data_IF_571042891006
#
_entry.id   IF_571042891006
#
_cell.length_a   1.000
_cell.length_b   1.000
_cell.length_c   1.000
_cell.angle_alpha   90.00
_cell.angle_beta   90.00
_cell.angle_gamma   90.00
#
_symmetry.space_group_name_H-M   'P 1'
#
loop_
_entity.id
_entity.type
_entity.pdbx_description
1 polymer ?
#
# COMPACT_ATOMS: atom_id res chain seq x y z
N UNK A 1 -6.17 -12.43 17.47
CA UNK A 1 -7.34 -11.61 17.09
C UNK A 1 -5.91 -10.59 16.72
N UNK A 2 -6.27 -9.32 15.74
CA UNK A 2 -5.59 -8.78 15.16
C UNK A 2 -5.25 -7.40 15.61
N UNK A 3 -4.35 -6.65 16.43
CA UNK A 3 -4.63 -5.40 16.81
C UNK A 3 -4.88 -3.98 15.62
N UNK A 4 -4.84 -2.73 16.24
CA UNK A 4 -5.17 -1.97 15.23
C UNK A 4 -3.96 -1.42 14.35
N UNK A 5 -2.77 -2.05 14.84
CA UNK A 5 -1.44 -1.52 14.16
C UNK A 5 -1.29 -2.66 13.04
N UNK A 6 -1.43 -3.76 13.25
CA UNK A 6 -1.18 -4.67 12.35
C UNK A 6 -2.73 -4.67 11.41
N UNK A 7 -3.57 -4.00 11.69
CA UNK A 7 -4.93 -3.65 10.47
C UNK A 7 -4.68 -3.10 9.86
N UNK A 8 -4.12 -2.06 10.24
CA UNK A 8 -3.34 -0.51 9.01
C UNK A 8 -2.50 -0.88 8.33
N UNK A 9 -1.17 -1.88 8.93
CA UNK A 9 -0.18 -2.30 7.79
C UNK A 9 -1.08 -2.89 7.03
N UNK A 10 -1.94 -3.98 7.01
CA UNK A 10 -2.88 -4.91 6.23
C UNK A 10 -3.94 -3.89 5.33
N UNK A 11 -4.21 -2.70 5.71
CA UNK A 11 -4.62 -2.15 4.92
C UNK A 11 -4.13 -1.50 3.73
N UNK A 12 -2.79 -1.20 4.44
CA UNK A 12 -1.53 -0.69 3.19
C UNK A 12 -1.24 -1.70 2.25
N UNK A 13 -1.20 -2.53 2.42
CA UNK A 13 -0.46 -3.71 2.06
C UNK A 13 -1.42 -4.39 1.21
N UNK A 14 -2.73 -4.43 0.84
CA UNK A 14 -3.72 -4.74 0.49
C UNK A 14 -3.49 -3.83 -0.90
N UNK A 15 -3.33 -2.73 -0.58
CA UNK A 15 -3.49 -2.04 -1.89
C UNK A 15 -1.92 -2.00 -2.89
N UNK A 16 -1.09 -2.94 -2.44
CA UNK A 16 0.08 -3.17 -3.20
C UNK A 16 0.01 -4.61 -4.03
N UNK A 17 -0.94 -5.80 -2.40
CA UNK A 17 -0.56 -7.22 -2.82
C UNK A 17 -2.02 -7.91 -2.59
N UNK A 18 -2.30 -9.22 -2.92
CA UNK A 18 -3.37 -9.67 -2.16
C UNK A 18 -3.03 -10.22 -0.72
N UNK A 19 -3.86 -9.93 0.31
CA UNK A 19 -3.76 -10.78 1.52
C UNK A 19 -3.84 -12.62 1.47
N UNK A 20 -3.39 -12.91 2.12
CA UNK A 20 -4.04 -14.48 2.97
C UNK A 20 -5.64 -14.16 3.14
N UNK A 21 -6.35 -15.65 2.46
CA UNK A 21 -7.54 -15.22 2.93
C UNK A 21 -8.20 -15.46 4.37
N UNK A 22 -7.29 -15.97 5.32
CA UNK A 22 -7.44 -16.19 7.05
C UNK A 22 -6.98 -14.95 7.24
N UNK A 23 -6.01 -13.78 6.53
CA UNK A 23 -5.89 -12.42 7.06
C UNK A 23 -6.86 -11.24 6.85
N UNK A 24 -7.26 -11.88 5.31
CA UNK A 24 -8.60 -10.80 5.49
C UNK A 24 -9.60 -11.11 6.07
N UNK A 25 -9.87 -12.32 6.40
CA UNK A 25 -11.46 -12.38 7.76
C UNK A 25 -10.92 -11.75 8.45
N UNK A 26 -9.69 -11.95 9.07
CA UNK A 26 -9.20 -11.42 10.43
C UNK A 26 -9.01 -10.24 10.49
N UNK A 27 -9.40 -9.22 9.76
CA UNK A 27 -9.08 -7.79 9.32
C UNK A 27 -10.80 -7.82 8.93
N UNK A 28 -11.17 -8.36 8.71
CA UNK A 28 -12.63 -8.19 8.07
C UNK A 28 -13.38 -7.83 9.53
N UNK A 29 -12.69 -8.87 10.35
CA UNK A 29 -13.66 -8.83 11.64
C UNK A 29 -13.59 -7.89 12.37
N UNK A 30 -11.89 -7.62 12.48
CA UNK A 30 -11.46 -6.03 13.33
C UNK A 30 -12.10 -4.44 12.75
N UNK A 31 -12.30 -4.52 11.70
CA UNK A 31 -13.05 -3.58 10.67
C UNK A 31 -14.55 -3.68 10.93
N UNK A 32 -15.14 -4.77 11.89
CA UNK A 32 -16.57 -4.76 11.99
C UNK A 32 -16.47 -4.02 13.69
N UNK A 33 -15.65 -4.12 14.38
CA UNK A 33 -15.56 -3.70 15.83
C UNK A 33 -15.27 -2.46 15.71
N UNK A 34 -13.66 -1.77 14.92
CA UNK A 34 -13.35 -0.59 15.08
C UNK A 34 -13.64 0.51 14.37
N UNK A 35 -14.18 1.21 14.95
CA UNK A 35 -14.35 2.30 14.21
C UNK A 35 -12.57 3.16 13.75
N UNK A 36 -12.08 3.38 14.03
CA UNK A 36 -11.11 4.06 13.54
C UNK A 36 -10.47 3.15 12.73
N UNK A 37 -9.98 2.44 12.45
CA UNK A 37 -9.44 1.19 11.35
C UNK A 37 -10.43 1.41 10.68
N UNK A 38 -11.95 1.17 10.50
CA UNK A 38 -12.65 1.50 9.63
C UNK A 38 -12.91 2.76 8.87
N UNK A 39 -12.47 3.56 9.48
CA UNK A 39 -12.61 5.15 8.74
C UNK A 39 -10.88 5.46 8.39
N UNK A 40 -10.12 5.07 8.96
CA UNK A 40 -8.66 4.94 8.22
C UNK A 40 -8.82 4.29 7.19
N UNK A 41 -9.59 2.97 6.45
CA UNK A 41 -9.24 2.49 5.38
C UNK A 41 -10.43 3.06 4.77
N UNK A 42 -11.02 3.57 4.89
CA UNK A 42 -12.04 4.79 4.04
C UNK A 42 -11.44 5.12 3.41
N UNK A 43 -10.52 6.37 4.37
CA UNK A 43 -9.43 7.65 3.91
C UNK A 43 -8.47 6.96 3.24
N UNK A 44 -7.39 5.59 3.77
CA UNK A 44 -6.56 5.25 2.43
C UNK A 44 -7.21 4.93 0.97
N UNK A 45 -8.40 4.66 1.08
CA UNK A 45 -9.09 3.98 -0.33
C UNK A 45 -9.26 6.06 -1.21
N UNK A 46 -9.84 6.57 -0.10
CA UNK A 46 -10.22 7.94 -1.00
C UNK A 46 -8.49 8.72 -1.30
N UNK A 47 -7.77 8.51 -0.57
CA UNK A 47 -6.41 8.86 -1.06
C UNK A 47 -5.69 8.93 -2.15
N UNK A 48 -5.91 7.11 -2.15
CA UNK A 48 -5.08 5.81 -3.40
C UNK A 48 -5.85 6.28 -4.78
N UNK A 49 -7.52 6.69 -4.39
CA UNK A 49 -8.30 7.28 -5.91
C UNK A 49 -7.63 8.58 -6.18
N UNK A 50 -7.09 9.55 -5.40
CA UNK A 50 -7.50 11.13 -5.40
C UNK A 50 -5.75 10.88 -6.02
N UNK A 51 -5.16 10.01 -5.73
CA UNK A 51 -3.76 10.79 -6.01
C UNK A 51 -3.15 10.27 -7.40
N UNK A 52 -3.54 10.12 -8.28
CA UNK A 52 -3.28 10.52 -9.66
C UNK A 52 -3.75 11.44 -10.02
N UNK A 53 -4.37 12.07 -9.54
CA UNK A 53 -5.13 13.25 -10.33
C UNK A 53 -4.42 14.22 -8.77
N UNK A 54 -3.68 14.47 -8.31
CA UNK A 54 -3.02 15.13 -7.77
C UNK A 54 -1.64 15.02 -8.16
N UNK A 55 -0.93 13.86 -9.21
CA UNK A 55 -0.19 13.87 -9.70
C UNK A 55 0.39 15.19 -10.98
N UNK A 56 1.55 16.00 -10.72
CA UNK A 56 1.72 16.99 -11.49
C UNK A 56 2.02 16.07 -12.83
N UNK A 57 1.56 17.24 -13.72
CA UNK A 57 1.27 16.35 -15.53
C UNK A 57 2.97 14.96 -15.33
N UNK A 58 2.59 14.37 -16.49
CA UNK A 58 3.99 13.39 -16.33
C UNK A 58 5.18 13.47 -17.24
N UNK A 59 5.25 15.00 -17.34
CA UNK A 59 6.71 15.31 -17.69
C UNK A 59 7.43 15.24 -16.78
N UNK A 60 7.37 14.60 -15.42
CA UNK A 60 8.33 14.43 -14.16
C UNK A 60 9.20 13.27 -14.94
N UNK A 61 9.82 13.17 -16.01
CA UNK A 61 10.84 11.92 -16.44
C UNK A 61 11.70 11.87 -15.44
N UNK A 62 11.94 10.72 -14.85
CA UNK A 62 12.92 10.16 -14.52
C UNK A 62 14.15 10.24 -15.31
N UNK A 63 15.52 11.09 -15.02
CA UNK A 63 16.49 10.95 -16.04
C UNK A 63 17.11 9.78 -16.32
N UNK A 64 17.53 9.39 -17.01
CA UNK A 64 18.47 8.18 -17.74
C UNK A 64 19.62 7.74 -16.55
N UNK A 65 20.43 8.41 -15.84
CA UNK A 65 20.95 8.04 -14.68
C UNK A 65 20.54 7.87 -13.52
N UNK A 66 19.04 8.57 -13.33
CA UNK A 66 18.86 8.09 -12.19
C UNK A 66 17.91 5.85 -12.53
N UNK A 67 17.39 6.26 -13.94
CA UNK A 67 16.84 4.81 -14.52
C UNK A 67 17.88 3.70 -13.90
N UNK A 68 19.49 4.12 -14.35
CA UNK A 68 20.28 3.23 -14.65
C UNK A 68 20.68 2.54 -13.06
N UNK A 69 20.62 3.74 -12.37
CA UNK A 69 21.13 3.05 -10.76
C UNK A 69 20.14 2.39 -9.73
N UNK A 70 18.79 2.56 -10.39
CA UNK A 70 17.92 1.96 -9.99
C UNK A 70 17.56 0.56 -10.84
N UNK A 71 18.13 0.07 -11.67
CA UNK A 71 17.87 -0.97 -12.22
C UNK A 71 19.34 -1.83 -11.58
N UNK A 72 20.27 -0.70 -11.55
CA UNK A 72 21.45 -1.75 -10.81
C UNK A 72 20.97 -2.27 -9.47
N UNK A 73 20.49 -1.01 -8.40
CA UNK A 73 20.19 -1.55 -7.18
C UNK A 73 19.28 -2.59 -6.95
N UNK A 74 18.19 -3.05 -7.82
CA UNK A 74 17.13 -3.78 -8.44
C UNK A 74 17.86 -5.08 -8.25
N UNK A 75 18.93 -5.61 -9.45
CA UNK A 75 19.98 -6.58 -9.61
C UNK A 75 20.65 -7.18 -8.58
N UNK A 76 20.61 -5.99 -7.07
CA UNK A 76 21.12 -7.01 -5.60
C UNK A 76 20.48 -7.10 -4.45
N UNK A 77 19.10 -6.63 -5.00
CA UNK A 77 18.03 -7.16 -4.43
C UNK A 77 16.96 -8.23 -4.50
N UNK A 78 17.65 -9.16 -5.60
CA UNK A 78 17.12 -10.10 -5.60
C UNK A 78 17.51 -11.46 -4.45
N UNK A 79 17.02 -11.95 -3.82
CA UNK A 79 17.17 -13.23 -3.09
C UNK A 79 17.02 -14.12 -4.12
N UNK A 80 18.20 -14.80 -4.57
CA UNK A 80 18.21 -16.30 -5.27
C UNK A 80 17.68 -16.88 -4.06
#
# INVERSE_FOLDING_TARGET
MLNCEQVTRYLEIRAEQPLSRGTEVAMRVHLRRCVLCRRYGQQTRLITRLAPFSAAPATARLSEEFKERLRWRMRWTSPV
#
